data_IF_213345885460
#
_entry.id   IF_213345885460
#
_cell.length_a   1.000
_cell.length_b   1.000
_cell.length_c   1.000
_cell.angle_alpha   90.00
_cell.angle_beta   90.00
_cell.angle_gamma   90.00
#
_symmetry.space_group_name_H-M   'P 1'
#
loop_
_entity.id
_entity.type
_entity.pdbx_description
1 polymer ?
#
# COMPACT_ATOMS: atom_id res chain seq x y z
N UNK A 1 -47.90 -7.81 87.05
CA UNK A 1 -46.57 -8.71 85.76
C UNK A 1 -46.83 -8.23 84.52
N UNK A 2 -45.52 -8.13 84.33
CA UNK A 2 -45.41 -7.37 82.89
C UNK A 2 -44.57 -8.56 82.36
N UNK A 3 -45.25 -9.18 81.16
CA UNK A 3 -44.61 -10.16 79.96
C UNK A 3 -43.95 -9.53 79.20
N UNK A 4 -42.65 -9.81 79.16
CA UNK A 4 -41.66 -9.33 77.79
C UNK A 4 -41.47 -10.19 77.04
N UNK A 5 -42.12 -10.06 75.64
CA UNK A 5 -42.18 -10.58 74.77
C UNK A 5 -40.52 -10.33 73.33
N UNK A 6 -39.66 -11.16 73.83
CA UNK A 6 -38.44 -11.20 73.07
C UNK A 6 -39.00 -11.55 71.36
N UNK A 7 -38.36 -11.07 69.94
CA UNK A 7 -38.55 -11.17 69.06
C UNK A 7 -37.14 -11.53 68.51
N UNK A 8 -37.22 -12.69 68.24
CA UNK A 8 -36.03 -13.00 67.91
C UNK A 8 -35.86 -12.36 65.86
N UNK A 9 -34.68 -11.72 65.81
CA UNK A 9 -34.57 -11.41 64.51
C UNK A 9 -33.68 -12.51 63.89
N UNK A 10 -34.29 -13.28 62.90
CA UNK A 10 -33.08 -14.11 61.86
C UNK A 10 -33.00 -13.39 60.67
N UNK A 11 -31.30 -12.90 60.85
CA UNK A 11 -30.90 -12.40 59.26
C UNK A 11 -30.23 -13.22 58.21
N UNK A 12 -31.21 -13.29 57.32
CA UNK A 12 -31.14 -13.74 56.11
C UNK A 12 -30.02 -13.10 55.22
N UNK A 13 -28.83 -13.88 55.61
CA UNK A 13 -27.41 -13.62 54.71
C UNK A 13 -27.40 -14.05 53.29
N UNK A 14 -28.01 -13.01 52.70
CA UNK A 14 -28.26 -13.40 50.63
C UNK A 14 -27.07 -13.36 50.25
N UNK A 15 -26.12 -14.33 50.19
CA UNK A 15 -24.91 -14.39 49.61
C UNK A 15 -25.34 -14.55 47.97
N UNK A 16 -24.88 -13.43 47.55
CA UNK A 16 -24.82 -12.74 46.31
C UNK A 16 -23.59 -13.36 45.69
N UNK A 17 -23.75 -14.41 44.45
CA UNK A 17 -22.53 -14.93 44.09
C UNK A 17 -22.60 -13.67 42.87
N UNK A 18 -21.25 -13.22 43.28
CA UNK A 18 -20.43 -12.64 42.28
C UNK A 18 -20.43 -12.99 40.80
N UNK A 19 -21.54 -13.55 39.86
CA UNK A 19 -20.30 -13.97 38.45
C UNK A 19 -19.32 -13.48 37.97
N UNK A 20 -18.29 -14.00 37.78
CA UNK A 20 -17.03 -13.78 37.46
C UNK A 20 -16.85 -13.37 36.02
N UNK A 21 -16.77 -11.60 36.14
CA UNK A 21 -16.61 -11.15 35.08
C UNK A 21 -15.50 -11.47 34.20
N UNK A 22 -16.23 -12.24 33.21
CA UNK A 22 -15.49 -12.57 32.00
C UNK A 22 -14.39 -11.58 31.69
N UNK A 23 -13.11 -11.88 31.79
CA UNK A 23 -12.50 -10.39 31.65
C UNK A 23 -12.51 -10.16 29.81
N UNK A 24 -12.67 -8.84 29.30
CA UNK A 24 -12.86 -8.41 27.98
C UNK A 24 -11.17 -8.75 27.44
N UNK A 25 -11.31 -9.86 26.60
CA UNK A 25 -10.37 -10.35 25.83
C UNK A 25 -9.76 -8.66 24.88
N UNK A 26 -8.46 -8.47 25.32
CA UNK A 26 -7.82 -7.06 24.30
C UNK A 26 -7.36 -7.23 23.25
N UNK A 27 -7.58 -6.66 22.23
CA UNK A 27 -6.65 -7.19 20.89
C UNK A 27 -5.51 -7.34 20.98
N UNK A 28 -4.60 -7.54 20.62
CA UNK A 28 -3.30 -7.57 19.77
C UNK A 28 -2.53 -6.61 20.15
N UNK A 29 -1.33 -6.42 20.86
CA UNK A 29 -0.86 -4.90 20.99
C UNK A 29 -0.31 -4.56 19.51
N UNK A 30 -0.94 -3.28 19.13
CA UNK A 30 -0.48 -2.06 17.73
C UNK A 30 -1.56 -2.82 16.82
N UNK A 31 -2.50 -3.46 16.83
CA UNK A 31 -3.03 -4.02 16.33
C UNK A 31 -4.84 -3.17 16.01
N UNK A 32 -5.30 -2.78 14.96
CA UNK A 32 -6.43 -2.27 15.00
C UNK A 32 -7.47 -2.60 13.79
N UNK A 33 -8.22 -2.42 13.57
CA UNK A 33 -9.04 -2.77 12.23
C UNK A 33 -8.93 -1.57 11.31
N UNK A 34 -8.97 -2.74 10.05
CA UNK A 34 -8.69 -1.92 8.53
C UNK A 34 -9.65 -0.48 8.64
N UNK A 35 -9.53 0.67 8.05
CA UNK A 35 -10.08 1.96 8.07
C UNK A 35 -11.60 1.36 7.21
N UNK A 36 -11.55 0.64 6.20
CA UNK A 36 -12.51 0.40 5.18
C UNK A 36 -13.74 -0.56 6.37
N UNK A 37 -13.46 -1.34 7.03
CA UNK A 37 -14.08 -2.35 7.11
C UNK A 37 -14.37 -2.30 9.13
N UNK A 38 -15.62 -2.29 9.65
CA UNK A 38 -15.40 -2.76 10.98
C UNK A 38 -15.20 -4.47 11.37
N UNK A 39 -15.09 -4.73 12.50
CA UNK A 39 -15.40 -6.24 12.61
C UNK A 39 -16.67 -6.78 13.19
N UNK A 40 -17.16 -7.95 13.27
CA UNK A 40 -18.33 -7.80 13.88
C UNK A 40 -18.11 -7.66 15.45
N UNK A 41 -19.45 -7.37 15.54
CA UNK A 41 -19.77 -7.01 17.53
C UNK A 41 -19.09 -8.58 18.20
N UNK A 42 -18.33 -7.44 19.34
CA UNK A 42 -17.52 -8.37 20.63
C UNK A 42 -16.80 -9.05 20.60
N UNK A 43 -16.35 -9.15 18.71
CA UNK A 43 -14.87 -9.88 18.46
C UNK A 43 -13.71 -8.52 18.71
N UNK A 44 -12.34 -10.02 19.23
CA UNK A 44 -11.25 -9.25 19.42
C UNK A 44 -10.11 -9.31 18.24
N UNK A 45 -9.64 -9.24 17.96
CA UNK A 45 -8.04 -8.77 17.10
C UNK A 45 -6.89 -9.78 17.78
N UNK A 46 -7.02 -11.28 17.86
CA UNK A 46 -6.07 -11.78 18.09
C UNK A 46 -4.55 -11.93 17.47
N UNK A 47 -4.39 -11.57 16.39
CA UNK A 47 -3.12 -10.94 15.73
C UNK A 47 -3.25 -10.12 14.42
N UNK A 48 -2.48 -9.36 13.57
CA UNK A 48 -2.30 -8.60 12.52
C UNK A 48 -0.88 -8.49 12.14
N UNK A 49 -1.10 -8.05 11.07
CA UNK A 49 0.45 -8.00 9.76
C UNK A 49 -0.12 -7.06 8.83
N UNK A 50 0.84 -6.12 9.22
CA UNK A 50 0.90 -4.48 8.22
C UNK A 50 1.89 -4.65 7.90
N UNK A 51 1.84 -4.66 6.31
CA UNK A 51 3.22 -4.35 5.52
C UNK A 51 3.01 -3.29 4.76
N UNK A 52 3.62 -2.31 4.60
CA UNK A 52 3.77 -1.12 3.54
C UNK A 52 3.85 -1.72 2.05
N UNK A 53 4.96 -3.09 2.26
CA UNK A 53 4.30 -3.48 0.52
C UNK A 53 4.38 -5.13 0.47
N UNK A 54 3.90 -5.58 -0.02
CA UNK A 54 3.93 -7.37 -0.22
C UNK A 54 3.10 -7.84 -1.20
N UNK A 55 3.05 -8.64 -1.58
CA UNK A 55 2.26 -9.46 -2.70
C UNK A 55 1.42 -10.58 -2.38
N UNK A 56 0.45 -10.85 -1.97
CA UNK A 56 -0.73 -11.58 -2.00
C UNK A 56 -1.33 -12.42 -3.41
N UNK A 57 -1.62 -13.47 -3.12
CA UNK A 57 -1.84 -14.84 -4.20
C UNK A 57 -3.92 -14.47 -4.06
N UNK A 58 -4.76 -13.46 -4.23
CA UNK A 58 -5.98 -13.77 -4.25
C UNK A 58 -6.87 -14.75 -5.26
N UNK A 59 -7.80 -15.36 -4.48
CA UNK A 59 -8.27 -16.56 -5.70
C UNK A 59 -9.72 -15.92 -6.10
N UNK A 60 -9.54 -16.11 -7.51
CA UNK A 60 -10.32 -15.61 -8.31
C UNK A 60 -11.53 -17.04 -9.09
N UNK A 61 -11.56 -17.90 -8.55
CA UNK A 61 -12.37 -19.26 -8.88
C UNK A 61 -11.19 -20.31 -9.76
N UNK A 62 -12.11 -20.44 -10.68
CA UNK A 62 -11.30 -21.85 -11.32
C UNK A 62 -10.11 -21.48 -11.86
N UNK A 63 -8.71 -21.34 -11.66
CA UNK A 63 -7.63 -21.02 -12.48
C UNK A 63 -6.55 -20.20 -11.66
N UNK A 64 -5.78 -19.57 -12.05
CA UNK A 64 -4.61 -19.03 -11.84
C UNK A 64 -4.81 -18.19 -10.41
N UNK A 65 -4.31 -18.31 -8.93
CA UNK A 65 -4.78 -16.95 -8.28
C UNK A 65 -4.07 -15.52 -8.67
N UNK A 66 -5.37 -14.47 -8.93
CA UNK A 66 -4.53 -12.76 -9.16
C UNK A 66 -3.55 -12.41 -8.10
N UNK A 67 -2.19 -12.35 -8.55
CA UNK A 67 -1.22 -11.97 -7.85
C UNK A 67 -1.31 -10.03 -7.66
N UNK A 68 -1.49 -9.85 -6.29
CA UNK A 68 -1.45 -8.65 -5.97
C UNK A 68 -0.57 -7.54 -5.24
N UNK A 69 -0.07 -6.87 -5.81
CA UNK A 69 1.09 -6.14 -4.74
C UNK A 69 0.75 -5.01 -4.15
N UNK A 70 1.30 -4.33 -3.04
CA UNK A 70 0.88 -3.00 -2.43
C UNK A 70 0.81 -3.31 -1.04
N UNK A 71 -0.10 -1.96 -0.54
CA UNK A 71 0.37 -2.06 1.32
C UNK A 71 -0.72 -3.37 1.42
N UNK A 72 -0.06 -4.34 2.37
CA UNK A 72 -0.56 -5.22 2.66
C UNK A 72 -1.60 -5.52 4.20
N UNK A 73 -2.54 -5.88 4.07
CA UNK A 73 -2.84 -5.82 5.80
C UNK A 73 -3.69 -6.80 5.89
N UNK A 74 -3.19 -8.03 6.54
CA UNK A 74 -3.94 -9.16 7.47
C UNK A 74 -4.60 -9.07 8.95
N UNK A 75 -5.77 -9.87 9.09
CA UNK A 75 -6.12 -9.26 10.60
C UNK A 75 -6.80 -10.64 11.28
N UNK A 76 -6.55 -11.09 12.15
CA UNK A 76 -7.36 -12.05 12.52
C UNK A 76 -8.20 -12.11 13.32
N UNK A 77 -9.72 -12.40 13.22
CA UNK A 77 -10.88 -11.88 14.69
C UNK A 77 -11.30 -13.38 15.40
N UNK A 78 -11.34 -13.09 16.23
CA UNK A 78 -11.44 -14.47 17.45
C UNK A 78 -12.69 -13.66 17.83
N UNK A 79 -14.14 -14.87 18.47
CA UNK A 79 -15.11 -14.46 19.08
C UNK A 79 -14.45 -14.47 20.21
N UNK A 80 -15.32 -13.86 21.19
CA UNK A 80 -15.60 -13.80 22.67
C UNK A 80 -15.25 -15.46 23.20
N UNK A 81 -14.84 -15.55 24.28
CA UNK A 81 -14.38 -16.64 24.92
C UNK A 81 -16.17 -16.54 25.51
N UNK A 82 -16.33 -17.79 25.82
CA UNK A 82 -18.39 -17.71 26.01
C UNK A 82 -19.28 -17.93 25.21
N UNK A 83 -19.00 -17.30 23.97
CA UNK A 83 -20.00 -17.04 22.76
C UNK A 83 -20.67 -18.40 22.67
N UNK A 84 -21.89 -18.33 23.40
CA UNK A 84 -22.93 -20.06 23.04
C UNK A 84 -23.58 -19.94 21.55
N UNK A 85 -23.98 -18.81 20.75
CA UNK A 85 -24.09 -19.37 19.73
C UNK A 85 -23.12 -18.24 18.58
N UNK A 86 -21.88 -19.05 17.83
CA UNK A 86 -20.92 -18.02 17.22
C UNK A 86 -21.61 -17.86 15.25
N UNK A 87 -21.17 -17.15 15.06
CA UNK A 87 -21.82 -16.81 13.33
C UNK A 87 -21.42 -18.06 12.57
N UNK A 88 -22.55 -18.23 11.75
CA UNK A 88 -21.91 -19.65 10.81
C UNK A 88 -21.09 -18.88 9.42
N UNK A 89 -19.51 -19.66 9.30
CA UNK A 89 -19.60 -19.63 7.90
C UNK A 89 -19.70 -19.03 7.16
N UNK A 90 -20.77 -18.62 6.46
CA UNK A 90 -21.81 -18.14 5.63
C UNK A 90 -21.78 -16.90 6.18
N UNK A 91 -22.84 -16.61 7.47
CA UNK A 91 -23.01 -14.99 7.93
C UNK A 91 -21.64 -14.22 8.01
N UNK A 92 -20.22 -14.83 8.30
CA UNK A 92 -19.20 -14.29 8.11
C UNK A 92 -19.11 -13.39 6.82
N UNK A 93 -18.51 -14.42 5.69
CA UNK A 93 -18.63 -14.26 4.59
C UNK A 93 -19.64 -12.88 3.66
N UNK A 94 -21.06 -12.95 4.33
CA UNK A 94 -22.03 -12.50 4.03
C UNK A 94 -22.04 -11.17 4.28
N UNK A 95 -21.68 -10.99 5.79
CA UNK A 95 -21.46 -9.80 6.45
C UNK A 95 -20.52 -8.90 5.71
N UNK A 96 -19.24 -9.42 5.61
CA UNK A 96 -18.06 -8.52 4.59
C UNK A 96 -18.68 -8.46 2.95
N UNK A 97 -19.14 -9.27 2.53
CA UNK A 97 -19.67 -9.50 0.87
C UNK A 97 -20.63 -7.96 0.95
N UNK A 98 -21.68 -7.82 2.37
CA UNK A 98 -22.79 -6.93 2.03
C UNK A 98 -21.64 -5.36 2.22
N UNK A 99 -20.83 -5.56 3.19
CA UNK A 99 -20.24 -4.65 3.69
C UNK A 99 -19.44 -3.75 2.34
N UNK A 100 -18.58 -4.13 1.72
CA UNK A 100 -17.68 -4.17 0.77
C UNK A 100 -18.83 -3.53 -0.80
N UNK A 101 -20.13 -3.88 -0.77
CA UNK A 101 -20.96 -4.00 -1.63
C UNK A 101 -21.63 -2.41 -1.69
N UNK A 102 -21.95 -2.12 -0.65
CA UNK A 102 -22.43 -1.04 -0.16
C UNK A 102 -21.71 0.06 -0.20
N UNK A 103 -20.17 -0.09 -0.53
CA UNK A 103 -19.16 0.99 -1.09
C UNK A 103 -18.78 0.75 -1.92
N UNK A 104 -19.07 -0.26 -3.04
CA UNK A 104 -18.91 -0.49 -4.43
C UNK A 104 -18.04 -1.12 -4.66
N UNK A 105 -17.93 -2.28 -3.92
CA UNK A 105 -17.24 -3.67 -4.36
C UNK A 105 -18.25 -4.59 -4.91
N UNK A 106 -17.14 -5.43 -5.49
CA UNK A 106 -17.51 -6.36 -6.66
C UNK A 106 -17.05 -7.57 -5.69
N UNK A 107 -17.84 -8.97 -5.86
CA UNK A 107 -17.76 -10.09 -5.59
C UNK A 107 -16.47 -10.64 -7.11
N UNK A 108 -15.23 -11.22 -6.69
CA UNK A 108 -14.57 -11.88 -7.57
C UNK A 108 -14.60 -13.80 -7.73
N UNK A 109 -14.96 -13.76 -5.95
CA UNK A 109 -15.09 -15.57 -6.39
C UNK A 109 -14.97 -16.02 -5.00
N UNK A 110 -16.16 -16.95 -4.58
CA UNK A 110 -16.44 -17.17 -3.42
C UNK A 110 -16.42 -19.09 -3.24
N UNK A 111 -16.13 -19.72 -2.48
CA UNK A 111 -16.05 -21.18 -2.05
C UNK A 111 -16.72 -21.16 -0.48
N UNK A 112 -16.65 -22.47 0.10
CA UNK A 112 -17.39 -22.71 1.05
C UNK A 112 -17.08 -21.91 2.61
N UNK A 113 -15.50 -21.35 2.53
CA UNK A 113 -15.10 -20.83 3.54
C UNK A 113 -13.94 -19.72 3.18
N UNK A 114 -14.05 -18.91 1.88
CA UNK A 114 -13.37 -17.90 1.41
C UNK A 114 -14.23 -17.18 0.72
N UNK A 115 -14.07 -16.00 0.46
CA UNK A 115 -15.30 -14.87 -0.59
C UNK A 115 -13.81 -14.09 -0.81
N UNK A 116 -13.57 -13.96 -2.23
CA UNK A 116 -12.72 -12.54 -2.70
C UNK A 116 -13.27 -11.76 -3.26
N UNK A 117 -13.07 -9.97 -3.30
CA UNK A 117 -14.22 -8.91 -3.66
C UNK A 117 -12.73 -7.98 -3.84
N UNK A 118 -13.11 -7.29 -4.70
CA UNK A 118 -12.67 -6.13 -5.48
C UNK A 118 -13.09 -4.69 -5.26
N UNK A 119 -12.57 -3.41 -4.77
CA UNK A 119 -13.10 -2.63 -4.84
C UNK A 119 -12.25 -1.50 -5.55
N UNK A 120 -12.65 -0.34 -6.16
CA UNK A 120 -11.96 1.21 -6.43
C UNK A 120 -12.52 2.35 -5.37
N UNK A 121 -11.66 2.56 -4.55
CA UNK A 121 -11.94 3.86 -3.71
C UNK A 121 -10.79 5.03 -4.04
N UNK A 122 -11.22 6.18 -3.76
CA UNK A 122 -10.59 7.24 -4.39
C UNK A 122 -9.34 7.32 -5.49
N UNK A 123 -9.94 6.38 -6.37
CA UNK A 123 -8.30 5.85 -7.36
C UNK A 123 -7.84 4.51 -7.17
N UNK A 124 -8.04 4.29 -5.70
CA UNK A 124 -6.78 3.38 -5.18
C UNK A 124 -7.36 1.67 -5.77
N UNK A 125 -7.25 0.39 -6.38
CA UNK A 125 -7.97 -0.50 -6.29
C UNK A 125 -7.19 -1.26 -5.01
N UNK A 126 -8.33 -1.52 -4.63
CA UNK A 126 -8.37 -2.26 -3.41
C UNK A 126 -8.75 -4.30 -3.53
N UNK A 127 -8.04 -5.52 -3.06
CA UNK A 127 -7.90 -6.21 -2.74
C UNK A 127 -8.41 -6.95 -1.53
N UNK A 128 -9.77 -7.47 -1.41
CA UNK A 128 -10.29 -8.16 -0.17
C UNK A 128 -10.31 -9.82 0.30
N UNK A 129 -9.94 -10.13 0.88
CA UNK A 129 -10.35 -11.39 1.12
C UNK A 129 -10.70 -12.24 1.98
N UNK A 130 -12.09 -12.46 2.79
CA UNK A 130 -12.23 -12.89 4.09
C UNK A 130 -12.12 -14.51 3.98
N UNK A 131 -11.73 -15.38 4.60
CA UNK A 131 -11.60 -16.64 4.90
C UNK A 131 -12.67 -16.30 6.33
N UNK A 132 -13.09 -17.68 6.98
CA UNK A 132 -14.13 -17.79 8.20
C UNK A 132 -14.18 -19.38 8.43
N UNK A 133 -14.20 -19.74 9.30
CA UNK A 133 -14.36 -21.24 9.58
C UNK A 133 -15.16 -21.79 10.27
N UNK A 134 -15.87 -22.79 11.06
CA UNK A 134 -16.66 -23.15 12.11
C UNK A 134 -17.04 -22.90 13.31
N UNK A 135 -15.42 -22.46 13.68
CA UNK A 135 -15.44 -22.21 15.32
C UNK A 135 -15.67 -20.78 15.69
N UNK A 136 -16.21 -20.15 14.08
CA UNK A 136 -16.50 -18.08 14.38
C UNK A 136 -15.34 -17.32 13.98
N UNK A 137 -13.78 -18.38 13.90
CA UNK A 137 -12.90 -17.51 13.86
C UNK A 137 -12.85 -16.70 12.09
N UNK A 138 -12.45 -15.46 12.00
CA UNK A 138 -12.28 -14.93 10.30
C UNK A 138 -10.92 -14.54 10.57
N UNK A 139 -10.23 -14.40 9.11
CA UNK A 139 -9.45 -13.53 8.51
C UNK A 139 -9.54 -12.43 7.48
N UNK A 140 -8.89 -11.33 7.64
CA UNK A 140 -9.52 -10.55 6.48
C UNK A 140 -8.04 -10.20 6.42
N UNK A 141 -8.10 -10.37 4.67
CA UNK A 141 -6.64 -9.89 4.19
C UNK A 141 -7.02 -8.79 2.99
N UNK A 142 -6.65 -7.39 3.06
CA UNK A 142 -6.47 -6.84 1.96
C UNK A 142 -5.58 -5.75 1.40
N UNK A 143 -5.12 -5.97 0.14
CA UNK A 143 -4.31 -5.36 -0.46
C UNK A 143 -4.68 -3.92 -1.27
N UNK A 144 -4.36 -2.99 -0.71
CA UNK A 144 -3.99 -1.49 -1.40
C UNK A 144 -3.34 -1.49 -2.33
N UNK A 145 -3.58 -1.97 -3.65
CA UNK A 145 -2.44 -2.36 -4.84
C UNK A 145 -1.57 -1.08 -4.97
N UNK A 146 0.03 -0.78 -5.24
CA UNK A 146 0.35 0.40 -5.36
C UNK A 146 1.87 -0.49 -5.44
N UNK A 147 2.26 0.66 -6.68
CA UNK A 147 3.61 0.47 -6.94
C UNK A 147 4.84 0.24 -5.85
N UNK A 148 5.51 -0.52 -5.90
CA UNK A 148 6.85 -0.65 -4.78
C UNK A 148 7.74 0.40 -4.86
N UNK A 149 7.60 1.33 -3.65
CA UNK A 149 8.47 2.70 -3.83
C UNK A 149 10.08 2.03 -3.85
N UNK A 150 11.13 2.52 -4.66
CA UNK A 150 12.22 1.99 -4.89
C UNK A 150 13.14 2.64 -3.78
N UNK A 151 13.45 1.89 -2.98
CA UNK A 151 14.34 2.87 -1.57
C UNK A 151 15.75 2.40 -2.29
N UNK A 152 16.23 1.22 -2.81
CA UNK A 152 17.46 1.30 -3.15
C UNK A 152 17.38 1.94 -4.81
N UNK A 153 18.66 2.55 -4.77
CA UNK A 153 19.21 3.12 -5.98
C UNK A 153 20.62 2.97 -6.35
N UNK A 154 20.97 3.20 -7.51
CA UNK A 154 22.48 2.72 -8.31
C UNK A 154 23.18 4.18 -8.01
N UNK A 155 24.66 3.61 -7.62
CA UNK A 155 25.40 4.62 -7.17
C UNK A 155 25.85 5.58 -8.15
N UNK A 156 26.62 6.43 -7.76
CA UNK A 156 27.24 7.25 -8.20
C UNK A 156 28.03 6.16 -9.99
N UNK A 157 29.12 5.53 -9.10
CA UNK A 157 29.99 4.76 -9.71
C UNK A 157 28.90 3.88 -11.16
N UNK A 158 28.21 3.11 -10.83
CA UNK A 158 26.80 2.53 -11.43
C UNK A 158 26.75 2.97 -12.58
N UNK A 159 26.00 4.60 -12.18
CA UNK A 159 25.92 5.52 -12.97
C UNK A 159 26.85 5.58 -14.17
N UNK A 160 27.81 5.96 -13.66
CA UNK A 160 29.06 6.57 -14.00
C UNK A 160 29.70 5.01 -15.70
N UNK A 161 29.77 4.27 -14.57
CA UNK A 161 29.84 2.79 -15.80
C UNK A 161 28.98 2.83 -16.71
N UNK A 162 27.50 2.87 -16.54
CA UNK A 162 26.49 3.02 -17.84
C UNK A 162 26.44 3.98 -19.03
N UNK A 163 26.97 5.12 -18.07
CA UNK A 163 27.38 6.45 -19.25
C UNK A 163 28.56 5.97 -20.22
N UNK A 164 29.16 5.19 -19.38
CA UNK A 164 30.36 4.98 -20.31
C UNK A 164 30.55 4.20 -21.59
N UNK A 165 29.37 3.05 -20.99
CA UNK A 165 29.06 1.77 -21.84
C UNK A 165 28.23 1.91 -22.96
N UNK A 166 26.98 2.54 -22.56
CA UNK A 166 25.86 2.75 -23.49
C UNK A 166 25.71 4.27 -23.69
N UNK A 167 26.52 5.54 -23.38
CA UNK A 167 26.36 6.96 -23.35
C UNK A 167 25.08 7.16 -22.66
N UNK A 168 23.89 6.49 -22.47
CA UNK A 168 22.60 6.84 -21.23
C UNK A 168 22.57 6.11 -20.40
N UNK A 169 21.74 6.53 -19.39
CA UNK A 169 21.20 5.72 -18.47
C UNK A 169 19.84 5.98 -17.89
N UNK A 170 19.45 5.09 -17.75
CA UNK A 170 17.53 5.51 -16.71
C UNK A 170 18.27 5.42 -15.15
N UNK A 171 17.56 6.70 -14.45
CA UNK A 171 17.62 6.68 -13.23
C UNK A 171 16.28 6.48 -12.49
N UNK A 172 17.15 5.01 -11.63
CA UNK A 172 15.34 4.33 -10.68
C UNK A 172 15.56 5.24 -9.46
N UNK A 173 14.18 5.46 -8.99
CA UNK A 173 14.28 6.40 -7.51
C UNK A 173 13.67 7.42 -8.32
N UNK A 174 13.70 8.18 -9.31
CA UNK A 174 12.91 9.25 -9.48
C UNK A 174 11.62 9.28 -9.56
N UNK A 175 10.55 9.96 -8.63
CA UNK A 175 9.02 9.91 -8.53
C UNK A 175 8.52 11.11 -8.61
N UNK A 176 7.37 11.16 -9.52
CA UNK A 176 6.76 12.14 -9.69
C UNK A 176 5.15 12.05 -9.48
N UNK A 177 4.26 12.97 -8.71
CA UNK A 177 2.81 12.84 -8.52
C UNK A 177 2.15 12.59 -9.88
N UNK A 178 0.70 11.93 -10.08
CA UNK A 178 0.70 11.56 -11.24
C UNK A 178 0.20 12.65 -12.10
N UNK A 179 0.10 13.20 -13.25
CA UNK A 179 0.42 14.53 -14.10
C UNK A 179 0.97 15.80 -13.81
N UNK A 180 2.24 15.33 -12.65
CA UNK A 180 2.62 16.47 -12.49
C UNK A 180 4.48 16.24 -12.38
N UNK A 181 4.78 17.32 -12.44
CA UNK A 181 6.38 17.67 -12.54
C UNK A 181 7.28 17.89 -11.29
N UNK A 182 6.78 17.65 -10.60
CA UNK A 182 6.82 17.87 -9.09
C UNK A 182 7.23 16.80 -8.32
N UNK A 183 8.64 16.49 -7.57
CA UNK A 183 9.30 15.62 -7.40
C UNK A 183 9.24 15.32 -6.21
N UNK A 184 9.10 13.68 -5.98
CA UNK A 184 8.55 13.63 -4.42
C UNK A 184 9.61 13.17 -3.50
N UNK A 185 8.96 13.29 -2.59
CA UNK A 185 10.44 13.49 -1.65
C UNK A 185 11.37 12.06 -1.88
N UNK A 186 10.49 10.91 -1.60
CA UNK A 186 11.16 9.62 -2.60
C UNK A 186 12.45 9.90 -3.20
N UNK A 187 12.39 10.85 -4.51
CA UNK A 187 13.78 10.97 -4.80
C UNK A 187 14.73 11.05 -4.62
N UNK A 188 15.10 12.07 -3.62
CA UNK A 188 16.06 12.66 -3.00
C UNK A 188 17.31 11.92 -2.67
N UNK A 189 16.97 10.19 -2.49
CA UNK A 189 18.35 9.12 -2.69
C UNK A 189 18.69 9.14 -4.27
N UNK A 190 18.09 9.67 -5.56
CA UNK A 190 18.80 8.77 -6.42
C UNK A 190 19.53 10.47 -7.02
N UNK A 191 18.58 11.74 -6.69
CA UNK A 191 19.52 13.20 -7.17
C UNK A 191 20.39 12.93 -6.18
N UNK A 192 20.48 13.31 -5.05
CA UNK A 192 22.32 12.88 -4.22
C UNK A 192 23.10 11.57 -4.96
N UNK A 193 22.53 10.67 -6.05
CA UNK A 193 23.64 9.94 -6.29
C UNK A 193 24.25 10.76 -7.51
N UNK A 194 22.87 11.07 -8.11
CA UNK A 194 23.43 11.68 -9.63
C UNK A 194 24.37 13.08 -9.17
N UNK A 195 23.94 14.04 -8.02
CA UNK A 195 25.03 14.69 -7.63
C UNK A 195 26.18 14.34 -7.47
N UNK A 196 26.73 13.08 -6.83
CA UNK A 196 27.82 12.58 -6.81
C UNK A 196 28.52 12.10 -7.87
N UNK A 197 27.71 11.61 -8.64
CA UNK A 197 28.48 11.21 -9.96
C UNK A 197 29.02 12.03 -10.57
N UNK A 198 27.78 14.03 -10.78
CA UNK A 198 28.49 14.83 -11.18
C UNK A 198 29.84 15.99 -10.66
N UNK A 199 29.71 15.57 -9.17
CA UNK A 199 30.88 16.02 -8.37
C UNK A 199 32.25 15.17 -8.42
N UNK A 200 32.11 13.94 -8.60
CA UNK A 200 33.24 12.94 -8.69
C UNK A 200 33.84 13.20 -10.42
N UNK A 201 33.32 13.81 -11.51
CA UNK A 201 34.08 13.96 -12.75
C UNK A 201 33.56 15.56 -13.39
N UNK A 202 34.02 16.48 -13.06
CA UNK A 202 34.17 17.92 -12.66
C UNK A 202 33.88 18.37 -14.31
N UNK A 203 34.31 17.09 -15.51
CA UNK A 203 34.32 17.28 -17.00
C UNK A 203 33.24 16.97 -17.29
N UNK A 204 32.17 16.31 -17.29
CA UNK A 204 31.60 15.25 -17.09
C UNK A 204 29.92 16.39 -17.43
N UNK A 205 29.27 16.12 -18.26
CA UNK A 205 28.29 17.00 -19.09
C UNK A 205 27.08 15.99 -19.54
N UNK A 206 25.75 16.63 -19.13
CA UNK A 206 24.41 15.69 -19.03
C UNK A 206 23.22 16.20 -19.61
N UNK A 207 22.76 15.79 -20.39
CA UNK A 207 21.65 15.99 -20.80
C UNK A 207 20.83 14.95 -19.92
N UNK A 208 19.23 15.83 -18.98
CA UNK A 208 18.38 14.89 -18.19
C UNK A 208 17.46 15.01 -19.21
N UNK A 209 16.55 13.68 -19.09
CA UNK A 209 15.88 13.48 -20.70
C UNK A 209 14.94 12.91 -19.71
N UNK A 210 13.48 13.49 -19.84
CA UNK A 210 12.27 13.04 -19.39
C UNK A 210 11.63 12.62 -19.79
N UNK A 211 10.58 11.20 -20.20
CA UNK A 211 9.93 10.55 -20.58
C UNK A 211 8.60 10.18 -20.00
N UNK A 212 7.13 9.97 -20.98
CA UNK A 212 6.41 9.25 -20.64
C UNK A 212 5.94 8.16 -20.90
N UNK A 213 4.62 7.49 -20.44
CA UNK A 213 3.73 6.89 -21.30
C UNK A 213 3.00 7.11 -22.68
N UNK A 214 2.26 6.35 -23.30
CA UNK A 214 1.49 7.14 -24.14
C UNK A 214 0.04 7.45 -24.10
N UNK A 215 -0.49 7.66 -22.50
CA UNK A 215 -1.58 7.78 -22.13
C UNK A 215 -2.07 9.74 -22.52
N UNK A 216 -2.46 9.85 -22.84
CA UNK A 216 -2.62 11.02 -23.34
C UNK A 216 -2.71 11.75 -24.25
N UNK A 217 -2.97 13.63 -24.70
CA UNK A 217 -2.63 14.00 -25.75
C UNK A 217 -1.19 14.34 -25.72
N UNK A 218 -0.59 14.01 -26.85
CA UNK A 218 1.14 13.94 -27.53
C UNK A 218 1.63 15.59 -26.85
N UNK A 219 1.29 16.11 -27.50
CA UNK A 219 1.95 17.57 -26.49
C UNK A 219 1.94 17.97 -25.08
N UNK A 220 0.88 17.35 -24.85
CA UNK A 220 1.16 17.44 -22.99
C UNK A 220 1.81 15.74 -22.53
N UNK A 221 2.06 15.44 -22.83
CA UNK A 221 3.33 14.68 -23.01
C UNK A 221 4.55 15.04 -23.27
N UNK A 222 4.53 15.48 -24.28
CA UNK A 222 5.89 16.25 -24.51
C UNK A 222 6.17 17.52 -23.42
N UNK A 223 5.24 18.41 -23.06
CA UNK A 223 5.41 19.41 -22.34
C UNK A 223 5.82 18.88 -20.57
N UNK A 224 4.65 17.26 -19.96
CA UNK A 224 4.91 16.92 -18.79
C UNK A 224 6.70 16.50 -18.84
N UNK A 225 7.18 15.68 -19.83
CA UNK A 225 8.37 15.38 -19.78
C UNK A 225 9.84 16.46 -19.74
N UNK A 226 9.24 17.47 -20.24
CA UNK A 226 10.29 18.54 -20.32
C UNK A 226 10.04 19.10 -19.05
N UNK A 227 8.93 19.05 -18.25
CA UNK A 227 8.99 20.21 -17.09
C UNK A 227 9.46 19.03 -15.70
N UNK A 228 9.13 17.64 -15.83
CA UNK A 228 10.09 17.07 -14.95
C UNK A 228 11.54 16.67 -14.89
N UNK A 229 12.34 17.13 -16.34
CA UNK A 229 13.52 17.11 -16.40
C UNK A 229 13.90 18.60 -15.75
N UNK A 230 13.12 19.20 -16.05
CA UNK A 230 13.85 20.71 -15.36
C UNK A 230 13.39 20.02 -14.02
N UNK A 231 12.65 20.03 -13.14
CA UNK A 231 12.48 20.01 -11.57
C UNK A 231 14.05 18.88 -10.98
N UNK A 232 14.35 17.90 -11.94
CA UNK A 232 15.46 17.22 -11.59
C UNK A 232 16.56 18.34 -11.75
N UNK A 233 16.76 19.02 -12.99
CA UNK A 233 17.75 19.62 -12.99
C UNK A 233 17.79 21.12 -11.87
N UNK A 234 16.37 21.08 -11.78
CA UNK A 234 16.43 22.50 -10.46
C UNK A 234 17.17 21.81 -8.78
N UNK A 235 16.46 20.26 -9.20
CA UNK A 235 17.36 19.42 -7.58
C UNK A 235 18.86 19.75 -7.97
N UNK A 236 19.11 19.69 -8.35
CA UNK A 236 20.77 19.81 -8.35
C UNK A 236 21.34 20.62 -8.55
N UNK A 237 20.82 21.73 -9.08
CA UNK A 237 21.48 23.22 -9.30
C UNK A 237 21.34 23.46 -7.56
N UNK A 238 20.22 23.37 -7.15
CA UNK A 238 19.48 24.70 -6.22
C UNK A 238 19.89 23.54 -4.77
N UNK A 239 19.60 21.98 -4.65
CA UNK A 239 20.28 21.83 -3.71
C UNK A 239 21.36 21.20 -3.58
N UNK A 240 22.20 20.68 -4.67
CA UNK A 240 23.49 20.34 -4.23
C UNK A 240 24.62 20.80 -4.99
N UNK A 241 24.34 21.87 -5.83
CA UNK A 241 25.19 23.14 -6.24
C UNK A 241 25.86 22.50 -7.29
N UNK A 242 25.25 22.19 -8.55
CA UNK A 242 25.49 21.68 -9.33
C UNK A 242 25.69 22.81 -10.79
N UNK A 243 26.89 23.36 -11.34
CA UNK A 243 26.77 24.33 -12.46
C UNK A 243 25.78 23.63 -13.19
N UNK A 244 24.97 24.98 -13.72
CA UNK A 244 24.23 24.98 -14.70
C UNK A 244 24.27 24.85 -16.03
N UNK A 245 25.74 25.05 -16.44
CA UNK A 245 26.37 24.83 -18.15
C UNK A 245 26.57 23.23 -17.98
N UNK A 246 26.47 22.78 -17.08
CA UNK A 246 26.50 21.11 -17.02
C UNK A 246 25.55 20.03 -16.74
N UNK A 247 24.55 21.33 -17.22
CA UNK A 247 23.08 20.10 -17.42
C UNK A 247 21.94 20.77 -18.04
N UNK A 248 21.48 19.77 -18.69
CA UNK A 248 20.61 20.57 -19.47
C UNK A 248 19.03 19.74 -19.51
N UNK A 249 17.78 19.95 -19.72
CA UNK A 249 16.70 19.41 -19.50
C UNK A 249 15.87 19.31 -20.96
N UNK A 250 15.41 17.98 -21.10
CA UNK A 250 15.13 18.05 -22.32
C UNK A 250 13.91 16.81 -22.22
N UNK A 251 12.71 17.18 -23.20
CA UNK A 251 11.33 15.79 -22.83
C UNK A 251 11.71 15.65 -24.05
N UNK A 252 11.13 13.79 -23.66
CA UNK A 252 11.27 12.89 -25.17
C UNK A 252 9.59 12.65 -25.44
N UNK A 253 8.77 13.11 -23.93
CA UNK A 253 7.54 12.36 -24.21
C UNK A 253 7.52 10.83 -24.27
N UNK A 254 6.46 10.25 -25.19
CA UNK A 254 6.43 8.73 -25.40
C UNK A 254 7.22 8.09 -26.66
N UNK A 255 8.28 9.28 -27.25
CA UNK A 255 8.46 8.89 -28.28
C UNK A 255 9.73 7.61 -28.11
N UNK A 256 10.68 7.41 -26.84
CA UNK A 256 11.42 6.16 -26.62
C UNK A 256 11.01 5.33 -25.43
N UNK A 257 9.71 3.72 -26.17
CA UNK A 257 9.51 3.05 -25.06
C UNK A 257 10.88 2.34 -24.76
N UNK A 258 10.96 1.85 -23.62
CA UNK A 258 11.67 0.67 -22.93
C UNK A 258 11.23 -0.58 -22.74
N UNK A 259 9.08 -0.06 -23.31
CA UNK A 259 8.40 -1.16 -22.62
C UNK A 259 7.73 -1.35 -23.30
N UNK A 260 6.41 -1.92 -23.73
CA UNK A 260 5.36 -1.88 -24.37
C UNK A 260 3.99 -1.21 -23.50
N UNK A 261 3.51 -0.03 -23.96
CA UNK A 261 2.69 0.42 -23.44
C UNK A 261 0.98 -0.12 -23.30
N UNK A 262 0.59 -1.43 -23.64
CA UNK A 262 -0.42 -2.06 -23.27
C UNK A 262 -0.29 -2.68 -22.52
N UNK A 263 0.39 -2.75 -21.44
CA UNK A 263 -0.04 -3.18 -19.81
C UNK A 263 0.93 -1.88 -18.75
N UNK A 264 -0.09 -1.90 -17.69
CA UNK A 264 1.00 -0.67 -16.70
C UNK A 264 2.01 -1.03 -16.50
N UNK A 265 2.05 -2.52 -15.99
CA UNK A 265 3.66 -2.38 -16.06
C UNK A 265 4.92 -1.80 -16.79
N UNK A 266 4.58 -1.99 -18.26
CA UNK A 266 5.62 -1.95 -18.92
C UNK A 266 5.21 0.27 -19.12
N UNK A 267 3.95 0.56 -19.18
CA UNK A 267 4.06 2.31 -18.90
C UNK A 267 4.84 2.78 -17.55
N UNK A 268 4.66 1.68 -16.81
CA UNK A 268 5.83 2.57 -15.54
C UNK A 268 6.92 2.66 -15.87
N UNK A 269 7.33 1.68 -16.58
CA UNK A 269 9.12 1.72 -17.25
C UNK A 269 8.85 3.08 -17.78
N UNK A 270 7.99 3.07 -19.04
CA UNK A 270 8.22 4.60 -20.07
C UNK A 270 8.15 6.06 -19.21
N UNK A 271 7.55 5.69 -17.70
CA UNK A 271 7.43 7.17 -17.47
C UNK A 271 8.72 7.02 -16.08
N UNK A 272 9.76 7.42 -17.04
CA UNK A 272 11.32 7.91 -16.44
C UNK A 272 12.31 8.75 -16.42
N UNK A 273 12.83 8.80 -16.29
CA UNK A 273 14.28 10.54 -16.35
C UNK A 273 15.63 9.21 -17.25
N UNK A 274 16.21 9.71 -17.90
CA UNK A 274 17.41 9.27 -18.02
C UNK A 274 18.59 10.18 -18.07
N UNK A 275 19.51 10.33 -17.40
CA UNK A 275 20.85 10.97 -17.88
C UNK A 275 21.63 10.33 -19.40
N UNK A 276 22.18 11.29 -20.02
CA UNK A 276 22.43 11.26 -21.51
C UNK A 276 23.95 11.94 -21.48
N UNK A 277 25.02 11.33 -21.65
CA UNK A 277 26.36 11.91 -22.10
C UNK A 277 26.03 13.15 -22.77
N UNK A 278 26.77 14.42 -22.86
CA UNK A 278 27.20 15.34 -23.87
C UNK A 278 28.28 14.94 -24.58
#
# INVERSE_FOLDING_TARGET
MKRTCYALLAIISSLVAAAPCAAQQKDAANCKDHPLLTRLPYYWIQACTLKQFDAYAFSIGKGKPAQVEGQFTNIRYQPPAGLTTKPSTLQVLRNVENAVKQIGGTVMATDQSKETLKLTKDGKELWIEVWADHTGQYILTIVEKAAMAQEIVANADAFADGLKTTGHIAVEGIYFETGKSELKPESAAAITEVAKLLKGDAGLKLYVVGHTDNVGALEGNMKLSQNRAQSVVQALVKSHGIEVARIKAYGNGPYAPVASNDAEVGRAKNRRVELVKQ
#
